data_IF_949584747932
#
_entry.id   IF_949584747932
#
_cell.length_a   1.000
_cell.length_b   1.000
_cell.length_c   1.000
_cell.angle_alpha   90.00
_cell.angle_beta   90.00
_cell.angle_gamma   90.00
#
_symmetry.space_group_name_H-M   'P 1'
#
loop_
_entity.id
_entity.type
_entity.pdbx_description
1 polymer ?
#
# COMPACT_ATOMS: atom_id res chain seq x y z
N UNK A 1 0.54 -5.99 -11.74
CA UNK A 1 1.07 -6.02 -9.64
C UNK A 1 0.24 -4.69 -9.40
N UNK A 2 1.05 -3.64 -9.42
CA UNK A 2 0.82 -2.42 -8.93
C UNK A 2 -1.06 -2.13 -8.81
N UNK A 3 -0.88 -2.40 -9.96
CA UNK A 3 -2.74 -1.86 -9.85
C UNK A 3 -4.05 -2.75 -8.92
N UNK A 4 -3.44 -3.66 -9.33
CA UNK A 4 -4.40 -4.56 -8.10
C UNK A 4 -4.22 -4.43 -7.07
N UNK A 5 -2.96 -4.30 -6.72
CA UNK A 5 -2.92 -4.08 -5.04
C UNK A 5 -3.89 -2.74 -4.90
N UNK A 6 -3.55 -1.39 -5.83
CA UNK A 6 -3.89 -0.01 -5.11
C UNK A 6 -5.75 0.01 -5.37
N UNK A 7 -6.22 -0.82 -6.05
CA UNK A 7 -7.52 -1.08 -6.31
C UNK A 7 -7.98 -1.96 -4.75
N UNK A 8 -7.30 -2.24 -3.80
CA UNK A 8 -7.39 -2.62 -2.75
C UNK A 8 -7.13 -1.68 -1.39
N UNK A 9 -6.89 -0.66 -1.92
CA UNK A 9 -6.60 0.33 -0.77
C UNK A 9 -8.01 1.44 -0.67
N UNK A 10 -8.51 1.53 0.82
CA UNK A 10 -9.41 2.38 1.15
C UNK A 10 -8.53 3.36 1.52
N UNK A 11 -9.86 4.78 1.63
CA UNK A 11 -9.28 6.02 1.84
C UNK A 11 -8.33 5.91 3.45
N UNK A 12 -7.78 6.50 3.36
CA UNK A 12 -6.71 6.80 4.81
C UNK A 12 -6.07 7.98 5.03
N UNK A 13 -5.83 8.50 6.36
CA UNK A 13 -4.68 9.69 6.11
C UNK A 13 -3.50 9.84 6.08
N UNK A 14 -2.70 8.76 6.34
CA UNK A 14 -1.55 7.96 6.59
C UNK A 14 -1.04 6.81 5.75
N UNK A 15 0.18 6.44 4.64
CA UNK A 15 0.19 5.50 4.10
C UNK A 15 1.79 4.97 5.18
N UNK A 16 1.60 3.82 5.00
CA UNK A 16 3.20 3.23 5.83
C UNK A 16 3.43 1.96 4.94
N UNK A 17 4.63 2.33 4.36
CA UNK A 17 5.57 1.09 3.55
C UNK A 17 6.60 0.44 4.43
N UNK A 18 6.82 -0.52 5.26
CA UNK A 18 8.02 -0.44 5.93
C UNK A 18 9.00 -1.84 5.64
N UNK A 19 8.54 -2.16 4.72
CA UNK A 19 9.67 -3.05 2.83
C UNK A 19 9.68 -2.42 2.07
N UNK A 20 9.78 -0.93 2.02
CA UNK A 20 9.59 -0.45 0.95
C UNK A 20 10.20 -0.65 -0.52
N UNK A 21 11.65 -1.44 -0.30
CA UNK A 21 12.46 -2.49 -1.62
C UNK A 21 12.37 -0.94 -2.71
N UNK A 22 12.16 -1.38 -3.93
CA UNK A 22 11.66 -0.11 -4.81
C UNK A 22 11.20 0.24 -4.50
N UNK A 23 10.15 0.26 -4.28
CA UNK A 23 9.16 1.39 -3.39
C UNK A 23 7.92 1.64 -4.31
N UNK A 24 7.65 0.59 -5.43
CA UNK A 24 6.58 0.83 -6.47
C UNK A 24 5.16 1.21 -5.86
N UNK A 25 4.76 0.62 -5.10
CA UNK A 25 3.87 0.97 -4.89
C UNK A 25 3.78 2.18 -3.99
N UNK A 26 4.61 2.78 -3.49
CA UNK A 26 4.85 3.87 -2.42
C UNK A 26 4.86 4.78 -3.69
N UNK A 27 5.31 4.87 -4.83
CA UNK A 27 5.71 6.34 -5.19
C UNK A 27 4.33 6.26 -6.22
N UNK A 28 3.85 5.11 -6.49
CA UNK A 28 2.42 4.84 -7.82
C UNK A 28 1.25 5.54 -7.58
N UNK A 29 0.95 5.05 -6.03
CA UNK A 29 -0.32 6.02 -5.11
C UNK A 29 -0.15 7.04 -5.15
N UNK A 30 -1.59 7.68 -5.07
CA UNK A 30 -1.61 9.14 -4.46
C UNK A 30 -1.17 9.08 -3.42
N UNK A 31 -0.27 9.93 -3.23
CA UNK A 31 0.08 10.24 -1.60
C UNK A 31 -0.61 10.84 -0.38
N UNK A 32 -0.58 9.89 0.85
CA UNK A 32 -1.87 10.20 2.07
C UNK A 32 -1.02 11.51 2.45
N UNK A 33 -1.74 12.25 3.52
CA UNK A 33 -1.62 13.44 4.37
C UNK A 33 0.22 13.65 4.49
N UNK A 34 -0.04 11.90 4.94
CA UNK A 34 1.35 11.36 5.10
C UNK A 34 1.85 10.20 4.73
N UNK A 35 3.25 10.48 4.05
CA UNK A 35 3.41 8.90 3.36
C UNK A 35 5.02 8.61 3.98
N UNK A 36 4.95 7.75 4.73
CA UNK A 36 6.11 6.89 5.24
C UNK A 36 6.77 5.61 4.30
N UNK A 37 7.90 5.45 3.82
CA UNK A 37 8.48 4.25 3.52
C UNK A 37 9.61 3.75 4.64
N UNK A 38 9.74 2.46 4.67
CA UNK A 38 11.15 2.24 5.41
C UNK A 38 11.64 0.99 4.44
N UNK A 39 12.82 0.93 4.57
CA UNK A 39 13.80 -0.60 4.47
C UNK A 39 14.53 -0.53 5.35
N UNK A 40 15.04 -1.69 5.69
CA UNK A 40 16.31 -2.49 6.40
C UNK A 40 17.64 -1.86 5.64
N UNK A 41 17.43 -1.84 4.16
CA UNK A 41 18.61 -1.91 3.87
C UNK A 41 19.05 -0.54 3.16
N UNK A 42 19.87 0.31 3.33
CA UNK A 42 20.32 1.97 3.27
C UNK A 42 20.53 2.20 2.16
N UNK A 43 21.18 1.49 1.48
CA UNK A 43 21.35 1.34 -0.24
C UNK A 43 19.89 0.98 -1.28
N UNK A 44 18.60 0.65 -0.67
CA UNK A 44 17.45 0.36 -0.97
C UNK A 44 16.57 2.05 -1.11
N UNK A 45 17.17 2.65 -0.18
CA UNK A 45 16.55 3.95 0.77
C UNK A 45 17.29 4.64 0.00
N UNK A 46 18.54 4.52 -0.08
CA UNK A 46 19.59 5.58 -0.88
C UNK A 46 18.72 5.81 -2.49
N UNK A 47 18.84 4.55 -2.95
CA UNK A 47 18.68 4.55 -4.47
C UNK A 47 16.99 5.02 -4.92
N UNK A 48 15.65 4.69 -3.87
CA UNK A 48 14.86 4.85 -4.41
C UNK A 48 15.18 7.02 -4.44
N UNK A 49 15.81 7.80 -3.13
CA UNK A 49 15.35 8.66 -3.29
C UNK A 49 16.34 10.00 -3.87
N UNK A 50 17.56 9.09 -4.51
CA UNK A 50 17.97 9.83 -5.65
C UNK A 50 17.15 10.23 -7.13
N UNK A 51 16.22 9.39 -7.11
CA UNK A 51 15.17 9.47 -8.15
C UNK A 51 14.05 10.01 -8.21
N UNK A 52 13.70 10.35 -6.52
CA UNK A 52 11.95 10.46 -6.76
C UNK A 52 11.95 12.11 -5.76
N UNK A 53 12.91 13.17 -5.75
CA UNK A 53 12.95 14.30 -4.97
C UNK A 53 12.28 14.16 -3.33
N UNK A 54 12.22 13.22 -2.64
CA UNK A 54 11.27 13.15 -1.11
C UNK A 54 12.40 13.19 -0.14
N UNK A 55 11.80 14.20 0.59
CA UNK A 55 12.78 14.61 1.08
C UNK A 55 13.40 13.67 2.39
N UNK A 56 15.12 13.56 2.31
CA UNK A 56 15.68 12.73 3.50
C UNK A 56 16.15 12.95 4.75
N UNK A 57 15.99 12.23 5.62
CA UNK A 57 16.84 12.36 6.51
C UNK A 57 17.42 10.88 6.57
N UNK A 58 18.73 10.84 6.15
CA UNK A 58 20.24 10.30 5.80
C UNK A 58 20.77 10.69 6.95
N UNK A 59 20.46 10.86 8.37
CA UNK A 59 21.62 11.02 9.17
C UNK A 59 22.06 9.67 10.00
N UNK A 60 21.87 8.64 9.24
CA UNK A 60 21.90 7.26 10.01
C UNK A 60 21.57 6.94 11.29
N UNK A 61 20.80 7.66 11.96
CA UNK A 61 19.66 7.82 13.25
C UNK A 61 18.79 6.98 12.02
N UNK A 62 18.52 5.89 13.37
CA UNK A 62 16.54 5.05 12.76
C UNK A 62 15.68 6.37 13.22
N UNK A 63 14.92 6.30 11.90
CA UNK A 63 13.59 7.07 11.86
C UNK A 63 13.13 6.47 13.23
N UNK A 64 12.79 7.16 14.24
CA UNK A 64 11.76 6.11 15.37
C UNK A 64 10.62 7.06 15.49
N UNK A 65 9.71 6.39 15.93
CA UNK A 65 8.12 6.40 15.50
C UNK A 65 8.44 8.07 15.96
N UNK A 66 8.70 8.20 17.50
CA UNK A 66 9.01 9.67 17.61
C UNK A 66 9.09 10.79 16.32
N UNK A 67 10.35 10.41 15.96
CA UNK A 67 10.74 11.21 14.74
C UNK A 67 9.22 11.46 13.66
N UNK A 68 8.76 10.49 13.84
CA UNK A 68 8.00 10.74 12.27
C UNK A 68 6.39 11.82 12.88
N UNK A 69 6.31 10.66 14.09
CA UNK A 69 5.13 11.51 14.74
C UNK A 69 5.16 13.13 14.68
N UNK A 70 6.52 13.86 14.69
CA UNK A 70 6.71 15.48 14.33
C UNK A 70 6.34 15.84 13.05
N UNK A 71 6.20 14.85 11.94
CA UNK A 71 5.66 14.75 10.58
C UNK A 71 4.00 14.75 10.51
N UNK A 72 3.98 15.85 10.13
CA UNK A 72 2.65 16.59 10.04
C UNK A 72 1.98 16.25 8.50
N UNK A 73 2.83 16.42 7.47
CA UNK A 73 2.43 16.26 6.45
C UNK A 73 3.35 15.78 5.38
N UNK A 74 3.38 15.44 4.32
CA UNK A 74 4.50 15.12 2.88
C UNK A 74 4.65 13.74 3.16
N UNK A 75 6.13 13.24 2.32
CA UNK A 75 6.51 12.20 2.34
C UNK A 75 7.90 11.36 2.78
N UNK A 76 8.10 11.03 3.36
CA UNK A 76 8.95 10.75 4.16
C UNK A 76 9.36 9.33 3.93
N UNK A 77 11.19 8.76 3.62
CA UNK A 77 11.52 7.33 3.32
C UNK A 77 13.03 7.60 4.10
N UNK A 78 12.99 6.26 4.73
CA UNK A 78 14.23 5.96 6.25
C UNK A 78 14.63 4.31 5.52
N UNK A 79 15.79 4.53 6.51
CA UNK A 79 16.34 3.31 7.00
C UNK A 79 16.02 2.68 8.36
N UNK A 80 15.30 1.09 8.39
CA UNK A 80 14.81 1.48 9.69
C UNK A 80 14.08 -0.22 9.95
N UNK A 81 14.17 -1.05 11.20
CA UNK A 81 13.49 -2.17 11.25
C UNK A 81 12.00 -2.41 11.51
N UNK A 82 11.93 -2.63 10.71
CA UNK A 82 10.01 -2.76 10.29
C UNK A 82 9.19 -3.31 12.01
N UNK A 83 9.71 -4.12 12.00
CA UNK A 83 8.74 -4.25 13.18
C UNK A 83 9.29 -3.71 14.66
N UNK A 84 10.48 -3.16 14.48
CA UNK A 84 10.17 -1.92 15.33
C UNK A 84 9.78 -0.92 15.19
N UNK A 85 9.94 -0.38 14.18
CA UNK A 85 8.85 0.76 13.50
C UNK A 85 7.28 0.47 13.56
N UNK A 86 7.07 -0.87 13.60
CA UNK A 86 5.34 -1.05 13.81
C UNK A 86 4.75 -1.17 15.09
N UNK A 87 6.02 -1.79 16.37
CA UNK A 87 5.49 -1.33 17.44
C UNK A 87 5.94 -0.55 18.22
N UNK A 88 6.26 0.28 17.42
CA UNK A 88 6.53 1.53 18.59
C UNK A 88 5.91 3.25 17.68
N UNK A 89 5.52 2.70 16.52
CA UNK A 89 3.88 3.56 15.66
C UNK A 89 3.30 4.06 16.67
N UNK A 90 2.72 5.45 16.59
CA UNK A 90 1.76 6.04 17.36
C UNK A 90 0.35 5.98 16.64
N UNK A 91 0.11 4.80 16.75
CA UNK A 91 -1.32 4.35 16.23
C UNK A 91 -2.81 5.52 16.21
N UNK A 92 -3.65 6.12 15.01
CA UNK A 92 -4.14 6.73 15.33
C UNK A 92 -5.89 6.13 14.95
N UNK A 93 -5.71 4.84 14.26
CA UNK A 93 -6.75 4.37 13.63
C UNK A 93 -6.77 4.58 11.90
N UNK A 94 -5.86 5.28 11.80
CA UNK A 94 -6.52 6.02 10.41
C UNK A 94 -5.52 6.19 9.50
N UNK A 95 -4.23 5.04 9.44
CA UNK A 95 -3.39 4.77 9.10
C UNK A 95 -4.31 3.39 8.48
N UNK A 96 -3.16 3.31 6.97
CA UNK A 96 -2.71 2.07 5.93
C UNK A 96 -1.75 1.80 6.02
N UNK A 97 -1.42 0.22 5.86
CA UNK A 97 -0.16 -0.51 6.10
C UNK A 97 0.13 -1.12 5.29
N UNK A 98 1.22 -1.22 4.45
CA UNK A 98 1.19 -2.24 3.57
C UNK A 98 3.08 -2.72 3.58
N UNK A 99 2.57 -4.12 3.81
CA UNK A 99 4.01 -5.04 4.19
C UNK A 99 4.09 -5.99 2.90
N UNK A 100 5.33 -5.74 2.00
CA UNK A 100 5.84 -6.58 1.20
C UNK A 100 6.93 -7.53 2.23
N UNK A 101 6.75 -7.83 2.99
CA UNK A 101 8.16 -8.90 3.27
C UNK A 101 8.67 -9.28 1.99
N UNK A 102 9.81 -10.01 2.14
CA UNK A 102 11.03 -10.96 1.91
C UNK A 102 10.06 -12.03 2.11
N UNK A 103 9.43 -12.64 0.35
CA UNK A 103 9.15 -13.76 1.32
C UNK A 103 9.31 -15.32 1.73
N UNK A 104 8.64 -15.97 2.37
CA UNK A 104 9.22 -17.02 2.78
C UNK A 104 10.15 -18.25 2.01
N UNK A 105 11.17 -18.92 2.38
CA UNK A 105 11.72 -19.66 1.92
C UNK A 105 11.46 -20.50 1.36
N UNK A 106 10.36 -21.51 2.28
CA UNK A 106 9.43 -22.98 1.70
C UNK A 106 8.52 -22.48 0.40
N UNK A 107 8.27 -21.27 0.30
CA UNK A 107 7.35 -20.92 -0.89
C UNK A 107 8.59 -20.39 -2.44
N UNK A 108 9.63 -19.90 -2.13
CA UNK A 108 10.57 -20.03 -3.00
C UNK A 108 10.67 -20.96 -4.39
N UNK A 109 10.44 -21.02 -5.23
CA UNK A 109 11.17 -22.08 -6.10
C UNK A 109 12.74 -21.99 -6.41
N UNK A 110 13.15 -21.51 -5.79
CA UNK A 110 14.90 -21.56 -5.92
C UNK A 110 15.62 -21.24 -4.48
N UNK A 111 16.32 -21.94 -3.76
CA UNK A 111 16.83 -21.14 -2.56
C UNK A 111 18.04 -20.28 -2.94
N UNK A 112 17.73 -19.11 -3.88
CA UNK A 112 18.54 -18.28 -3.97
C UNK A 112 18.77 -16.95 -2.99
N UNK A 113 19.83 -16.77 -2.29
CA UNK A 113 19.87 -15.42 -1.19
C UNK A 113 18.98 -14.14 -2.47
N UNK A 114 18.57 -13.50 -2.28
CA UNK A 114 17.93 -12.59 -3.29
C UNK A 114 18.16 -10.56 -2.57
N UNK A 115 17.80 -11.35 -1.19
CA UNK A 115 18.12 -9.61 -0.55
C UNK A 115 19.40 -9.88 0.56
N UNK A 116 19.39 -8.75 0.84
CA UNK A 116 21.07 -9.00 1.54
C UNK A 116 20.50 -9.00 3.02
N UNK A 117 19.65 -8.68 3.70
CA UNK A 117 18.86 -8.45 5.03
C UNK A 117 17.55 -9.78 5.16
N UNK A 118 17.33 -10.84 5.08
CA UNK A 118 16.09 -11.68 4.63
C UNK A 118 15.54 -11.76 6.36
N UNK A 119 14.27 -11.95 5.81
CA UNK A 119 13.07 -12.32 7.00
C UNK A 119 12.38 -13.32 6.37
N UNK A 120 13.01 -14.43 6.12
CA UNK A 120 12.94 -15.74 5.10
C UNK A 120 12.28 -16.97 6.30
N UNK A 121 12.92 -16.36 7.60
CA UNK A 121 12.42 -17.39 7.98
C UNK A 121 10.82 -17.71 8.77
N UNK A 122 10.38 -19.01 8.73
CA UNK A 122 8.61 -18.92 9.48
C UNK A 122 8.80 -18.42 10.98
N UNK A 123 10.04 -18.19 11.67
CA UNK A 123 10.01 -17.70 12.85
C UNK A 123 9.80 -16.34 12.84
N UNK A 124 10.62 -15.16 11.69
CA UNK A 124 10.56 -14.24 11.59
C UNK A 124 9.53 -13.84 10.75
N UNK A 125 8.35 -14.52 9.96
CA UNK A 125 7.27 -14.18 9.75
C UNK A 125 6.02 -14.25 10.66
N UNK A 126 6.19 -15.28 11.52
CA UNK A 126 5.02 -15.35 12.67
C UNK A 126 5.27 -14.16 13.53
N UNK A 127 6.48 -13.71 13.84
CA UNK A 127 6.60 -12.67 14.25
C UNK A 127 5.86 -10.87 13.94
N UNK A 128 6.50 -11.24 12.68
CA UNK A 128 5.41 -9.95 11.59
C UNK A 128 4.61 -10.15 11.59
N UNK A 129 3.62 -11.29 11.79
CA UNK A 129 2.30 -11.61 11.38
C UNK A 129 1.75 -11.34 13.30
N UNK A 130 2.25 -11.32 14.48
CA UNK A 130 2.11 -11.49 15.09
C UNK A 130 2.11 -9.52 15.48
N UNK A 131 2.64 -9.25 15.54
CA UNK A 131 2.73 -7.83 14.93
C UNK A 131 1.43 -7.25 14.66
N UNK A 132 1.45 -7.60 13.17
CA UNK A 132 0.51 -7.07 12.44
C UNK A 132 -0.98 -7.55 12.47
N UNK A 133 -1.67 -8.33 13.34
CA UNK A 133 -2.54 -9.07 13.92
C UNK A 133 -3.06 -7.80 14.97
N UNK A 134 -1.84 -7.24 15.77
CA UNK A 134 -2.17 -6.18 16.59
C UNK A 134 -2.26 -4.43 16.58
N UNK A 135 -2.03 -4.29 15.17
CA UNK A 135 -2.72 -2.78 14.71
C UNK A 135 -3.43 -2.77 14.67
N UNK A 136 -3.99 -1.22 15.45
CA UNK A 136 -5.32 -0.96 15.37
C UNK A 136 -5.61 -0.38 13.68
N UNK A 137 -5.30 -0.47 13.02
CA UNK A 137 -5.30 -0.26 11.67
C UNK A 137 -5.79 -0.83 10.38
N UNK A 138 -5.61 -0.08 9.28
CA UNK A 138 -6.26 -1.17 7.83
C UNK A 138 -4.71 -1.61 7.91
N UNK A 139 -4.69 -3.11 7.33
CA UNK A 139 -3.37 -3.76 7.28
C UNK A 139 -3.63 -4.72 5.88
N UNK A 140 -2.61 -4.55 5.15
CA UNK A 140 -2.34 -5.37 3.26
C UNK A 140 -1.30 -5.99 3.89
N UNK A 141 -0.99 -7.34 3.62
CA UNK A 141 0.23 -7.99 3.64
C UNK A 141 0.31 -8.86 2.26
N UNK A 142 1.42 -8.79 1.30
CA UNK A 142 1.45 -9.13 -0.05
C UNK A 142 2.22 -10.37 0.26
N UNK A 143 2.39 -11.24 -0.01
CA UNK A 143 2.99 -12.70 -0.25
C UNK A 143 2.58 -13.97 -1.07
N UNK A 144 3.45 -14.90 -1.13
CA UNK A 144 3.05 -16.27 -1.69
C UNK A 144 2.07 -16.88 -0.65
N UNK A 145 1.13 -17.91 -1.14
CA UNK A 145 0.29 -18.60 -0.94
C UNK A 145 0.89 -19.81 0.66
N UNK A 146 0.72 -19.73 1.35
CA UNK A 146 1.54 -20.55 2.69
C UNK A 146 0.82 -20.78 3.67
N UNK A 147 0.90 -22.12 4.35
CA UNK A 147 -0.22 -22.89 5.29
C UNK A 147 0.33 -21.94 6.60
N UNK A 148 1.11 -21.10 6.56
CA UNK A 148 1.54 -20.75 7.74
C UNK A 148 0.91 -19.00 7.91
N UNK A 149 0.63 -18.40 6.30
CA UNK A 149 -0.15 -17.44 6.59
C UNK A 149 -1.83 -18.17 6.69
N UNK A 150 -2.32 -18.78 5.65
CA UNK A 150 -3.52 -19.53 6.09
C UNK A 150 -4.34 -19.87 7.42
N UNK A 151 -2.97 -20.04 8.25
CA UNK A 151 -3.51 -20.74 9.61
C UNK A 151 -3.46 -19.59 10.70
N UNK A 152 -2.38 -18.32 9.95
CA UNK A 152 -2.83 -17.20 11.10
C UNK A 152 -3.53 -16.43 11.17
N UNK A 153 -4.16 -15.94 9.08
CA UNK A 153 -4.59 -14.70 8.70
C UNK A 153 -5.85 -15.32 8.13
N UNK A 154 -6.45 -16.09 8.50
CA UNK A 154 -7.42 -16.97 8.56
C UNK A 154 -8.70 -15.97 7.91
N UNK A 155 -8.93 -15.33 9.01
CA UNK A 155 -10.18 -14.70 9.24
C UNK A 155 -10.26 -13.06 8.58
N UNK A 156 -9.17 -13.05 7.99
CA UNK A 156 -8.51 -11.88 6.85
C UNK A 156 -9.02 -12.16 5.54
N UNK A 157 -9.59 -10.90 4.50
CA UNK A 157 -10.23 -11.23 3.66
C UNK A 157 -9.19 -11.45 2.60
N UNK A 158 -8.83 -12.60 1.70
CA UNK A 158 -8.19 -12.91 1.11
C UNK A 158 -8.09 -12.60 -1.07
N UNK A 159 -7.23 -11.90 -1.26
CA UNK A 159 -7.63 -11.74 -2.85
C UNK A 159 -6.12 -12.64 -3.80
N UNK A 160 -6.45 -13.42 -4.34
CA UNK A 160 -4.96 -14.19 -5.04
C UNK A 160 -5.42 -13.38 -6.56
N UNK A 161 -3.79 -13.03 -6.67
CA UNK A 161 -4.29 -12.62 -8.34
C UNK A 161 -2.40 -13.30 -9.07
N UNK A 162 -2.37 -12.73 -10.35
CA UNK A 162 -0.98 -13.31 -11.14
C UNK A 162 0.04 -12.35 -11.32
N UNK A 163 0.85 -12.63 -10.62
CA UNK A 163 2.42 -11.52 -10.88
C UNK A 163 3.12 -12.03 -11.40
N UNK A 164 3.49 -11.08 -11.96
CA UNK A 164 4.64 -11.61 -13.34
C UNK A 164 6.06 -11.74 -12.38
N UNK A 165 6.95 -12.72 -12.51
CA UNK A 165 8.00 -12.80 -11.80
C UNK A 165 9.09 -12.62 -12.71
N UNK A 166 10.58 -12.63 -12.62
CA UNK A 166 12.29 -12.71 -13.30
C UNK A 166 11.72 -14.13 -13.87
N UNK A 167 10.91 -15.43 -13.33
CA UNK A 167 10.78 -16.56 -13.64
C UNK A 167 9.75 -16.69 -14.35
N UNK A 168 8.42 -15.98 -14.94
CA UNK A 168 7.14 -16.44 -15.57
C UNK A 168 6.47 -15.98 -14.50
N UNK A 169 5.32 -16.19 -14.67
CA UNK A 169 4.00 -15.86 -13.83
C UNK A 169 3.98 -16.37 -12.28
N UNK A 170 3.57 -16.19 -11.39
CA UNK A 170 3.29 -17.18 -9.85
C UNK A 170 2.11 -16.21 -9.52
N UNK A 171 1.66 -16.98 -9.01
CA UNK A 171 -0.08 -16.79 -8.01
C UNK A 171 0.70 -15.90 -7.11
N UNK A 172 0.21 -14.78 -6.50
CA UNK A 172 0.50 -14.00 -5.56
C UNK A 172 -0.79 -13.71 -4.70
N UNK A 173 -1.01 -13.72 -3.52
CA UNK A 173 -1.77 -13.37 -2.24
C UNK A 173 -1.84 -11.85 -1.85
N UNK A 174 -2.93 -11.71 -1.20
CA UNK A 174 -3.15 -10.53 -0.29
C UNK A 174 -3.81 -10.88 0.82
N UNK A 175 -3.63 -10.40 1.37
CA UNK A 175 -3.79 -10.66 3.31
C UNK A 175 -4.65 -9.24 3.65
N UNK A 176 -5.74 -9.19 3.59
CA UNK A 176 -6.22 -7.25 4.45
C UNK A 176 -7.36 -7.96 5.74
N UNK A 177 -7.10 -7.08 6.74
CA UNK A 177 -7.78 -7.29 7.89
C UNK A 177 -9.69 -6.16 7.87
N UNK A 178 -9.33 -6.07 6.42
CA UNK A 178 -10.90 -4.83 6.41
C UNK A 178 -11.74 -5.59 4.91
N UNK A 179 -12.99 -5.58 5.06
CA UNK A 179 -13.76 -6.11 3.58
C UNK A 179 -13.41 -5.48 2.40
N UNK A 180 -13.67 -5.49 1.60
CA UNK A 180 -13.53 -5.33 0.32
C UNK A 180 -14.25 -3.70 0.41
N UNK A 181 -13.21 -2.66 -0.42
CA UNK A 181 -13.24 -1.08 -0.03
C UNK A 181 -14.62 -0.86 -1.09
N UNK A 182 -15.47 0.31 -0.61
CA UNK A 182 -16.90 0.67 -1.18
C UNK A 182 -16.07 1.64 -1.85
N UNK A 183 -14.79 2.64 -1.19
CA UNK A 183 -14.51 3.82 -1.78
C UNK A 183 -12.85 3.06 -1.56
N UNK A 184 -12.09 4.09 -2.80
CA UNK A 184 -10.65 4.03 -2.95
C UNK A 184 -10.22 5.12 -2.71
N UNK A 185 -8.75 4.40 -1.92
CA UNK A 185 -7.98 5.77 -1.96
C UNK A 185 -7.22 6.98 -3.21
N UNK A 186 -8.01 6.01 -4.37
CA UNK A 186 -7.04 6.10 -5.52
C UNK A 186 -7.50 5.61 -7.05
N UNK A 187 -8.43 6.53 -7.47
CA UNK A 187 -9.36 5.85 -8.52
C UNK A 187 -8.99 6.18 -10.02
N UNK A 188 -7.79 6.50 -10.01
CA UNK A 188 -6.76 6.54 -11.47
C UNK A 188 -6.26 4.84 -11.80
N UNK A 189 -6.33 3.65 -11.00
CA UNK A 189 -6.15 2.41 -11.56
C UNK A 189 -7.39 2.01 -11.47
N UNK A 190 -8.89 2.49 -11.44
CA UNK A 190 -10.16 1.73 -11.44
C UNK A 190 -10.06 0.79 -12.44
N UNK A 191 -10.30 -0.49 -12.47
CA UNK A 191 -10.80 -1.51 -14.01
C UNK A 191 -9.94 -2.76 -13.47
N UNK A 192 -10.67 -3.31 -14.23
CA UNK A 192 -10.51 -5.18 -13.66
C UNK A 192 -8.82 -5.73 -14.89
N UNK A 193 -8.97 -4.69 -16.46
CA UNK A 193 -7.76 -4.92 -17.23
C UNK A 193 -7.93 -3.53 -17.32
N UNK A 194 -6.63 -3.61 -18.50
CA UNK A 194 -5.88 -2.29 -19.51
C UNK A 194 -7.42 -1.81 -20.28
N UNK A 195 -8.12 -2.80 -20.82
CA UNK A 195 -9.19 -2.00 -21.75
C UNK A 195 -10.01 -1.18 -20.74
N UNK A 196 -10.64 -2.01 -19.95
CA UNK A 196 -11.77 -1.22 -18.96
C UNK A 196 -10.65 -0.11 -18.57
N UNK A 197 -9.97 0.23 -18.14
CA UNK A 197 -9.33 0.95 -17.23
C UNK A 197 -9.20 2.15 -18.08
N UNK A 198 -8.85 2.29 -19.50
CA UNK A 198 -8.88 2.64 -20.79
C UNK A 198 -10.65 3.32 -20.66
N UNK A 199 -11.48 2.60 -21.05
CA UNK A 199 -12.75 2.81 -21.09
C UNK A 199 -13.39 3.65 -19.48
N UNK A 200 -13.13 3.16 -18.71
CA UNK A 200 -13.26 4.38 -17.76
C UNK A 200 -12.26 5.43 -17.75
N UNK A 201 -11.53 5.37 -17.91
CA UNK A 201 -10.45 6.88 -18.20
C UNK A 201 -11.25 7.86 -18.90
N UNK A 202 -11.88 7.42 -20.40
CA UNK A 202 -12.10 8.11 -21.00
C UNK A 202 -14.09 8.36 -21.18
N UNK A 203 -14.36 7.86 -20.43
CA UNK A 203 -15.89 7.81 -19.89
C UNK A 203 -15.55 9.22 -18.55
N UNK A 204 -15.22 9.23 -17.44
CA UNK A 204 -14.71 9.93 -16.70
C UNK A 204 -14.33 11.84 -17.40
N UNK A 205 -13.33 11.54 -18.41
CA UNK A 205 -12.91 12.70 -19.17
C UNK A 205 -13.59 12.95 -19.39
N UNK A 206 -15.14 12.11 -20.54
CA UNK A 206 -16.10 13.48 -21.48
C UNK A 206 -17.04 13.70 -20.10
N UNK A 207 -17.52 12.51 -19.26
CA UNK A 207 -18.29 13.80 -18.35
C UNK A 207 -17.56 14.31 -17.60
N UNK A 208 -16.31 14.87 -17.19
CA UNK A 208 -15.89 16.27 -17.05
C UNK A 208 -15.54 17.54 -17.62
N UNK A 209 -15.78 16.92 -19.23
CA UNK A 209 -15.56 18.27 -20.39
C UNK A 209 -16.85 18.43 -20.47
N UNK A 210 -18.12 17.92 -20.07
CA UNK A 210 -19.45 17.99 -19.97
C UNK A 210 -20.04 19.00 -18.79
N UNK A 211 -19.65 18.66 -17.73
CA UNK A 211 -19.56 19.29 -16.70
C UNK A 211 -19.04 20.65 -16.75
N UNK A 212 -17.50 20.71 -17.11
CA UNK A 212 -17.20 22.25 -17.30
C UNK A 212 -17.59 23.12 -18.07
N UNK A 213 -18.33 22.55 -19.10
CA UNK A 213 -19.06 23.52 -20.21
C UNK A 213 -20.26 24.23 -19.77
N UNK A 214 -20.49 23.54 -18.12
CA UNK A 214 -21.97 23.76 -17.81
C UNK A 214 -21.21 25.53 -17.47
N UNK A 215 -22.60 26.00 -17.35
CA UNK A 215 -22.72 27.79 -16.48
C UNK A 215 -21.84 27.50 -14.44
N UNK A 216 -21.29 28.32 -14.30
CA UNK A 216 -21.32 28.31 -12.73
C UNK A 216 -22.39 27.00 -12.20
N UNK A 217 -23.55 27.87 -11.95
CA UNK A 217 -24.62 27.97 -11.00
C UNK A 217 -24.80 26.39 -11.21
N UNK A 218 -25.09 26.21 -12.62
CA UNK A 218 -25.61 24.70 -12.73
C UNK A 218 -24.59 23.61 -12.74
N UNK A 219 -23.37 23.73 -12.45
CA UNK A 219 -22.12 23.25 -12.09
C UNK A 219 -22.10 23.14 -10.80
N UNK A 220 -22.49 23.99 -10.24
CA UNK A 220 -22.83 23.76 -8.20
C UNK A 220 -24.28 23.31 -8.18
N UNK A 221 -25.41 23.53 -8.56
CA UNK A 221 -26.71 22.84 -8.61
C UNK A 221 -26.61 21.19 -8.70
N UNK A 222 -25.57 20.39 -9.83
CA UNK A 222 -25.16 19.38 -10.10
C UNK A 222 -24.20 18.58 -9.03
N UNK A 223 -23.28 19.43 -8.25
CA UNK A 223 -22.69 18.70 -7.45
C UNK A 223 -23.20 18.97 -6.24
N UNK A 224 -23.70 19.51 -5.91
CA UNK A 224 -24.64 19.28 -4.76
C UNK A 224 -26.00 18.13 -5.02
N UNK A 225 -26.40 18.13 -5.84
CA UNK A 225 -27.40 16.93 -5.95
C UNK A 225 -26.73 15.52 -5.93
N UNK A 226 -25.10 15.46 -6.87
CA UNK A 226 -24.60 14.17 -6.38
C UNK A 226 -23.92 14.03 -4.85
N UNK A 227 -24.08 14.83 -4.16
CA UNK A 227 -23.52 15.11 -2.56
C UNK A 227 -25.27 14.81 -2.10
N UNK A 228 -25.94 15.59 -2.44
CA UNK A 228 -27.24 15.01 -1.74
C UNK A 228 -27.55 13.28 -1.60
N UNK A 229 -27.27 13.12 -3.22
CA UNK A 229 -27.40 11.72 -3.31
C UNK A 229 -26.81 10.60 -2.90
N UNK A 230 -25.99 11.02 -1.63
CA UNK A 230 -24.83 10.04 -1.30
C UNK A 230 -25.43 8.59 -1.36
N UNK A 231 -24.63 8.04 -1.90
CA UNK A 231 -24.73 6.78 -2.18
C UNK A 231 -24.71 5.90 -1.15
N UNK A 232 -25.26 5.90 -0.26
CA UNK A 232 -25.64 5.30 0.55
C UNK A 232 -27.11 3.94 0.56
N UNK A 233 -26.44 3.52 -0.92
CA UNK A 233 -27.65 1.97 -0.94
C UNK A 233 -26.95 1.62 -2.17
N UNK A 234 -26.02 0.25 -1.51
CA UNK A 234 -25.74 -0.65 -2.50
C UNK A 234 -25.43 -1.56 -1.25
#
# INVERSE_FOLDING_TARGET
MSQTIINQIPPHDAYLEPFLGSGVIFRTIRPALKSVGLDKDALAVEDFGIGHGVQWQLDGKLITAANLSKMLHGQAVGCGCALEFLRNYPWTGREFVYLDPPYLESTRRSGARIYRHEMMSDKAHRELLGVALGIPALVMISGYPSDLYASLLGEWRTLEYVGMTHRGPATECLWMNYPAPVKLHDYRFLGANFTDRQRLKRKAARLVAKLSALPLLEKQALLAALEANDFNGF
#
